data_IF_928968713077
#
_entry.id   IF_928968713077
#
_cell.length_a   1.000
_cell.length_b   1.000
_cell.length_c   1.000
_cell.angle_alpha   90.00
_cell.angle_beta   90.00
_cell.angle_gamma   90.00
#
_symmetry.space_group_name_H-M   'P 1'
#
loop_
_entity.id
_entity.type
_entity.pdbx_description
1 polymer ?
#
# COMPACT_ATOMS: atom_id res chain seq x y z
N UNK A 1 10.30 30.87 -0.80
CA UNK A 1 9.30 29.43 -1.09
C UNK A 1 9.80 28.81 -2.38
N UNK A 2 10.42 27.59 -3.02
CA UNK A 2 10.99 27.24 -3.91
C UNK A 2 9.98 26.14 -3.92
N UNK A 3 9.40 26.83 -5.43
CA UNK A 3 8.55 25.52 -6.46
C UNK A 3 8.53 24.34 -5.78
N UNK A 4 7.76 23.53 -5.17
CA UNK A 4 8.09 21.97 -5.72
C UNK A 4 7.86 21.63 -6.68
N UNK A 5 8.90 21.20 -7.90
CA UNK A 5 9.24 20.82 -8.90
C UNK A 5 8.04 19.44 -8.80
N UNK A 6 7.11 19.63 -9.44
CA UNK A 6 6.07 18.37 -9.40
C UNK A 6 8.05 16.97 -10.17
N UNK A 7 7.90 16.43 -9.46
CA UNK A 7 8.74 15.18 -10.62
C UNK A 7 8.03 14.51 -11.21
N UNK A 8 8.16 14.27 -12.43
CA UNK A 8 7.38 13.75 -13.85
C UNK A 8 6.64 12.62 -12.88
N UNK A 9 5.65 12.18 -13.02
CA UNK A 9 4.97 10.80 -12.29
C UNK A 9 5.51 9.62 -13.11
N UNK A 10 6.19 8.40 -12.48
CA UNK A 10 6.46 7.43 -13.67
C UNK A 10 5.59 6.88 -14.11
N UNK A 11 5.47 6.79 -15.57
CA UNK A 11 4.44 6.09 -16.34
C UNK A 11 4.41 4.53 -16.26
N UNK A 12 3.10 4.21 -15.54
CA UNK A 12 2.47 3.15 -14.96
C UNK A 12 2.91 1.96 -16.16
N UNK A 13 3.82 1.25 -16.21
CA UNK A 13 3.86 0.02 -17.31
C UNK A 13 2.51 -1.10 -17.43
N UNK A 14 1.91 -1.04 -18.71
CA UNK A 14 0.61 -1.56 -18.37
C UNK A 14 1.54 -2.87 -19.60
N UNK A 15 0.62 -4.08 -19.35
CA UNK A 15 0.56 -5.17 -20.65
C UNK A 15 -0.41 -4.31 -21.38
N UNK A 16 0.16 -4.34 -22.94
CA UNK A 16 -0.59 -3.54 -24.29
C UNK A 16 -2.23 -3.84 -24.05
N UNK A 17 -2.47 -5.28 -23.76
CA UNK A 17 -3.68 -5.40 -23.81
C UNK A 17 -4.71 -5.29 -22.40
N UNK A 18 -3.92 -4.48 -21.23
CA UNK A 18 -4.72 -5.08 -20.20
C UNK A 18 -6.36 -4.26 -20.26
N UNK A 19 -7.10 -5.39 -19.52
CA UNK A 19 -8.62 -4.54 -19.62
C UNK A 19 -8.36 -3.57 -18.79
N UNK A 20 -9.64 -3.28 -18.68
CA UNK A 20 -9.93 -1.77 -18.20
C UNK A 20 -10.68 -1.55 -16.74
N UNK A 21 -11.10 -2.97 -16.40
CA UNK A 21 -11.98 -3.04 -15.19
C UNK A 21 -10.63 -3.24 -14.16
N UNK A 22 -9.69 -4.02 -14.63
CA UNK A 22 -8.37 -4.24 -13.91
C UNK A 22 -7.95 -3.21 -13.88
N UNK A 23 -7.90 -2.30 -14.81
CA UNK A 23 -6.65 -0.54 -14.55
C UNK A 23 -7.40 -0.21 -13.96
N UNK A 24 -9.06 0.23 -13.62
CA UNK A 24 -10.02 1.18 -12.80
C UNK A 24 -9.96 0.29 -11.55
N UNK A 25 -9.80 -0.77 -11.43
CA UNK A 25 -9.52 -1.78 -9.81
C UNK A 25 -7.97 -0.98 -9.16
N UNK A 26 -7.16 -1.38 -9.99
CA UNK A 26 -5.80 -1.22 -9.09
C UNK A 26 -5.41 0.23 -9.13
N UNK A 27 -6.14 1.32 -10.24
CA UNK A 27 -5.93 2.66 -9.96
C UNK A 27 -7.03 2.65 -8.42
N UNK A 28 -7.86 2.62 -7.97
CA UNK A 28 -8.67 2.56 -7.19
C UNK A 28 -7.71 1.75 -5.54
N UNK A 29 -7.64 0.84 -6.34
CA UNK A 29 -6.74 0.09 -4.53
C UNK A 29 -6.20 0.95 -4.54
N UNK A 30 -4.68 1.19 -5.31
CA UNK A 30 -3.78 2.27 -4.82
C UNK A 30 -3.73 3.63 -4.13
N UNK A 31 -5.14 4.89 -5.02
CA UNK A 31 -5.87 6.12 -4.39
C UNK A 31 -6.19 5.37 -2.69
N UNK A 32 -7.10 4.03 -2.44
CA UNK A 32 -7.38 3.73 -1.38
C UNK A 32 -6.30 3.91 -0.26
N UNK A 33 -5.30 3.06 -0.85
CA UNK A 33 -4.32 2.27 0.19
C UNK A 33 -3.41 4.09 0.57
N UNK A 34 -3.73 4.66 -0.38
CA UNK A 34 -3.00 5.99 0.26
C UNK A 34 -3.50 7.12 0.43
N UNK A 35 -4.87 7.29 0.75
CA UNK A 35 -5.86 8.31 1.29
C UNK A 35 -5.84 8.34 2.70
N UNK A 36 -5.79 7.42 3.48
CA UNK A 36 -5.43 7.56 4.90
C UNK A 36 -5.96 8.19 5.79
N UNK A 37 -7.73 7.95 5.35
CA UNK A 37 -8.88 8.16 6.72
C UNK A 37 -9.33 7.10 7.10
N UNK A 38 -9.96 7.09 8.26
CA UNK A 38 -10.90 5.24 8.73
C UNK A 38 -11.84 4.79 7.22
N UNK A 39 -12.51 5.86 6.50
CA UNK A 39 -13.84 5.48 5.97
C UNK A 39 -12.66 4.77 3.95
N UNK A 40 -11.63 5.37 3.86
CA UNK A 40 -11.05 5.01 2.79
C UNK A 40 -10.35 3.59 3.28
N UNK A 41 -10.58 2.86 4.59
CA UNK A 41 -9.61 1.79 5.22
C UNK A 41 -11.01 0.92 4.83
N UNK A 42 -12.06 1.39 5.04
CA UNK A 42 -13.08 0.60 5.15
C UNK A 42 -13.47 0.21 3.46
N UNK A 43 -13.21 1.41 2.94
CA UNK A 43 -13.46 1.19 1.29
C UNK A 43 -12.13 0.03 0.91
N UNK A 44 -10.74 0.77 1.51
CA UNK A 44 -9.92 -0.68 0.80
C UNK A 44 -9.98 -1.90 0.99
N UNK A 45 -10.32 -1.99 2.53
CA UNK A 45 -11.15 -3.29 2.84
C UNK A 45 -12.12 -4.09 1.85
N UNK A 46 -12.88 -3.32 1.32
CA UNK A 46 -13.99 -3.89 0.32
C UNK A 46 -13.61 -3.94 -1.01
N UNK A 47 -12.35 -3.47 -1.27
CA UNK A 47 -12.08 -3.97 -2.68
C UNK A 47 -11.56 -5.20 -2.56
N UNK A 48 -12.25 -6.14 -1.23
CA UNK A 48 -11.67 -7.74 -1.25
C UNK A 48 -12.77 -8.88 -0.68
N UNK A 49 -12.72 -10.32 -1.37
CA UNK A 49 -13.92 -10.56 -1.14
C UNK A 49 -14.06 -10.59 0.57
N UNK A 50 -15.09 -11.50 1.12
CA UNK A 50 -15.48 -11.29 2.34
C UNK A 50 -14.37 -12.02 3.21
N UNK A 51 -13.47 -13.00 2.93
CA UNK A 51 -12.97 -13.54 3.31
C UNK A 51 -11.03 -13.53 2.35
N UNK A 52 -10.77 -12.45 1.53
CA UNK A 52 -10.00 -12.01 1.55
C UNK A 52 -9.20 -11.67 2.20
N UNK A 53 -8.10 -12.36 1.58
CA UNK A 53 -6.36 -12.34 2.02
C UNK A 53 -5.47 -11.26 1.73
N UNK A 54 -4.61 -11.00 2.56
CA UNK A 54 -3.47 -10.01 2.73
C UNK A 54 -2.58 -10.77 3.76
N UNK A 55 -1.40 -11.34 2.38
CA UNK A 55 -0.09 -11.34 3.29
C UNK A 55 1.15 -10.60 2.85
N UNK A 56 1.74 -9.79 4.06
CA UNK A 56 3.00 -9.07 4.09
C UNK A 56 3.79 -9.39 5.72
N UNK A 57 4.81 -9.20 5.28
CA UNK A 57 6.16 -9.24 6.85
C UNK A 57 5.67 -10.41 7.48
N UNK A 58 5.44 -11.78 6.99
CA UNK A 58 5.09 -12.82 7.46
C UNK A 58 4.10 -13.27 7.97
N UNK A 59 2.64 -12.76 8.01
CA UNK A 59 1.34 -12.14 8.86
C UNK A 59 0.30 -12.21 7.39
N UNK A 60 -0.46 -13.27 7.92
CA UNK A 60 -1.83 -12.88 7.40
C UNK A 60 -3.02 -12.24 7.80
N UNK A 61 -3.39 -11.31 7.13
CA UNK A 61 -4.50 -10.93 7.35
C UNK A 61 -5.54 -11.43 6.71
N UNK A 62 -6.99 -11.77 7.15
CA UNK A 62 -7.99 -12.37 7.25
C UNK A 62 -9.35 -11.86 6.98
N UNK A 63 -10.30 -11.74 6.15
CA UNK A 63 -11.18 -10.89 5.77
C UNK A 63 -11.52 -9.51 6.40
N UNK A 64 -12.68 -8.49 5.90
CA UNK A 64 -12.07 -7.12 6.09
C UNK A 64 -11.84 -6.31 7.41
N UNK A 65 -12.18 -6.94 8.23
CA UNK A 65 -12.64 -6.38 9.41
C UNK A 65 -10.72 -6.07 10.13
N UNK A 66 -10.15 -7.77 9.58
CA UNK A 66 -8.64 -7.71 9.67
C UNK A 66 -7.78 -6.25 9.29
N UNK A 67 -8.00 -6.71 7.76
CA UNK A 67 -7.97 -5.47 6.57
C UNK A 67 -7.50 -3.79 6.88
N UNK A 68 -8.80 -3.60 7.45
CA UNK A 68 -8.96 -2.41 7.89
C UNK A 68 -8.26 -1.54 8.57
N UNK A 69 -8.44 -2.89 9.86
CA UNK A 69 -7.78 -2.27 11.26
C UNK A 69 -5.85 -2.41 10.84
N UNK A 70 -5.62 -3.15 9.99
CA UNK A 70 -4.25 -3.37 9.33
C UNK A 70 -4.03 -2.19 9.00
N UNK A 71 -4.58 -1.67 7.93
CA UNK A 71 -4.43 -0.38 7.37
C UNK A 71 -4.22 0.76 8.27
N UNK A 72 -5.04 0.84 9.01
CA UNK A 72 -5.38 2.31 10.11
C UNK A 72 -4.26 2.35 10.85
N UNK A 73 -3.85 1.04 11.19
CA UNK A 73 -2.54 1.06 12.13
C UNK A 73 -1.24 0.81 11.58
N UNK A 74 -1.37 0.92 10.19
CA UNK A 74 -0.17 0.84 9.14
C UNK A 74 0.20 2.33 8.71
N UNK A 75 -0.66 2.91 8.39
CA UNK A 75 -0.32 4.51 8.46
C UNK A 75 0.29 5.40 10.09
N UNK A 76 -0.48 4.98 11.40
CA UNK A 76 -0.01 5.36 11.83
C UNK A 76 0.91 5.55 12.32
N UNK A 77 1.83 4.08 11.95
CA UNK A 77 3.19 4.03 11.46
C UNK A 77 3.82 4.57 10.51
N UNK A 78 3.30 5.02 9.25
CA UNK A 78 3.42 5.25 8.50
C UNK A 78 3.35 6.82 7.60
N UNK A 79 3.27 7.73 8.35
CA UNK A 79 1.93 8.82 8.17
C UNK A 79 2.57 9.71 6.89
N UNK A 80 3.91 9.19 6.31
CA UNK A 80 3.83 9.76 4.65
C UNK A 80 3.55 9.13 3.63
N UNK A 81 3.35 7.63 3.77
CA UNK A 81 3.83 6.75 2.89
C UNK A 81 2.59 7.03 1.68
N UNK A 82 3.64 7.07 0.77
CA UNK A 82 2.89 7.20 -0.91
C UNK A 82 3.04 5.91 -1.70
N UNK A 83 2.11 5.27 -2.52
CA UNK A 83 3.04 4.59 -3.36
C UNK A 83 3.28 4.69 -4.93
N UNK A 84 3.53 4.50 -5.67
CA UNK A 84 3.69 4.22 -7.39
C UNK A 84 3.85 3.46 -8.04
N UNK A 85 3.07 2.77 -8.84
CA UNK A 85 2.71 1.22 -9.62
C UNK A 85 4.02 1.81 -10.60
N UNK A 86 4.79 0.92 -10.55
CA UNK A 86 5.74 0.73 -11.82
C UNK A 86 5.56 0.45 -12.69
N UNK A 87 4.80 -1.03 -12.70
CA UNK A 87 4.82 -2.29 -13.84
C UNK A 87 3.81 -3.27 -13.75
N UNK A 88 3.01 -3.46 -14.54
CA UNK A 88 2.07 -4.61 -14.27
C UNK A 88 2.69 -5.80 -15.28
N UNK A 89 2.34 -6.93 -14.79
CA UNK A 89 2.42 -7.85 -15.28
C UNK A 89 0.77 -8.91 -15.25
N UNK A 90 0.19 -9.47 -16.10
CA UNK A 90 -0.68 -10.95 -16.43
C UNK A 90 -0.30 -11.69 -16.35
N UNK A 91 -0.88 -12.96 -15.61
CA UNK A 91 -0.61 -14.10 -15.83
C UNK A 91 -1.54 -14.83 -17.17
N UNK A 92 -2.88 -14.17 -17.47
CA UNK A 92 -3.69 -14.66 -18.58
C UNK A 92 -4.32 -13.38 -18.99
N UNK A 93 -5.08 -13.16 -20.36
CA UNK A 93 -5.82 -12.28 -20.84
C UNK A 93 -7.01 -11.55 -19.85
N UNK A 94 -7.44 -12.22 -18.71
CA UNK A 94 -8.59 -11.44 -18.14
C UNK A 94 -7.75 -10.76 -17.14
N UNK A 95 -6.66 -10.44 -16.66
CA UNK A 95 -5.79 -9.95 -15.74
C UNK A 95 -6.11 -10.21 -14.30
N UNK A 96 -6.73 -11.34 -14.05
CA UNK A 96 -7.17 -11.73 -12.86
C UNK A 96 -6.08 -12.37 -12.29
N UNK A 97 -4.98 -13.10 -12.34
CA UNK A 97 -3.99 -13.11 -11.71
C UNK A 97 -2.89 -12.46 -11.71
N UNK A 98 -2.49 -11.31 -11.33
CA UNK A 98 -1.71 -10.28 -11.87
C UNK A 98 -0.31 -9.94 -10.83
N UNK A 99 0.97 -9.15 -11.19
CA UNK A 99 1.93 -9.12 -10.35
C UNK A 99 2.27 -7.68 -10.92
N UNK A 100 2.30 -6.80 -9.58
CA UNK A 100 2.62 -5.29 -9.67
C UNK A 100 3.92 -5.03 -8.90
N UNK A 101 4.76 -4.60 -9.66
CA UNK A 101 6.20 -3.86 -9.02
C UNK A 101 5.71 -2.65 -8.75
N UNK A 102 6.13 -1.99 -7.30
CA UNK A 102 5.82 -0.45 -6.82
C UNK A 102 7.28 -0.44 -6.10
N UNK A 103 6.98 1.03 -6.24
CA UNK A 103 7.69 1.36 -5.11
C UNK A 103 6.69 2.27 -3.91
N UNK A 104 6.99 2.72 -2.53
CA UNK A 104 6.73 3.45 -1.55
C UNK A 104 7.78 4.49 -1.15
N UNK A 105 7.05 5.50 -0.57
CA UNK A 105 8.20 6.84 -0.40
C UNK A 105 7.29 7.30 0.82
N UNK A 106 8.25 7.46 2.15
CA UNK A 106 7.83 7.65 3.38
C UNK A 106 8.04 9.19 3.81
N UNK A 107 7.90 10.28 4.33
CA UNK A 107 8.51 11.00 4.77
C UNK A 107 8.23 11.19 6.42
N UNK A 108 8.70 11.01 7.21
CA UNK A 108 8.73 10.55 8.70
C UNK A 108 8.18 12.34 9.56
N UNK A 109 7.94 12.09 10.23
CA UNK A 109 7.82 13.79 11.15
C UNK A 109 8.78 14.47 11.76
N UNK A 110 10.09 13.91 11.37
CA UNK A 110 11.50 14.43 11.94
C UNK A 110 12.26 14.67 10.59
N UNK A 111 11.43 14.14 9.28
CA UNK A 111 12.22 15.10 7.82
C UNK A 111 12.72 13.54 7.34
N UNK A 112 13.37 12.81 7.83
CA UNK A 112 13.83 11.38 7.25
C UNK A 112 12.65 10.81 6.41
N UNK A 113 13.52 10.01 5.30
CA UNK A 113 13.12 9.78 4.23
C UNK A 113 13.47 8.32 4.33
N UNK A 114 12.30 7.40 4.03
CA UNK A 114 12.79 5.92 3.21
C UNK A 114 11.61 5.70 1.82
N UNK A 115 12.81 5.15 1.08
CA UNK A 115 11.99 4.51 -0.24
C UNK A 115 12.65 3.59 0.11
N UNK A 116 11.86 2.73 -0.86
CA UNK A 116 11.80 1.33 -1.31
C UNK A 116 10.69 0.30 -2.31
N UNK A 117 11.34 -0.54 -2.94
CA UNK A 117 10.38 -1.30 -4.15
C UNK A 117 9.76 -2.24 -3.48
N UNK A 118 8.67 -2.83 -4.13
CA UNK A 118 7.78 -3.50 -3.32
C UNK A 118 7.34 -4.55 -4.72
N UNK A 119 6.89 -5.89 -4.39
CA UNK A 119 6.22 -6.54 -5.41
C UNK A 119 5.17 -7.31 -4.55
N UNK A 120 4.19 -7.08 -5.48
CA UNK A 120 2.66 -7.94 -5.05
C UNK A 120 2.06 -8.44 -6.07
N UNK A 121 1.56 -10.01 -5.76
CA UNK A 121 0.53 -11.04 -6.42
C UNK A 121 -0.48 -10.61 -5.75
N UNK A 122 -1.39 -10.67 -6.64
CA UNK A 122 -2.86 -10.19 -6.71
C UNK A 122 -3.78 -11.24 -7.49
N UNK A 123 -4.76 -11.63 -6.46
CA UNK A 123 -5.62 -12.73 -7.24
C UNK A 123 -7.12 -11.93 -6.73
N UNK A 124 -7.62 -11.95 -8.65
CA UNK A 124 -8.96 -10.75 -8.48
C UNK A 124 -10.03 -11.91 -8.89
N UNK A 125 -11.17 -12.05 -8.34
CA UNK A 125 -11.87 -12.65 -8.66
C UNK A 125 -13.43 -12.01 -8.62
N UNK A 126 -14.05 -12.16 -10.20
CA UNK A 126 -15.52 -11.65 -10.16
C UNK A 126 -17.04 -12.76 -9.05
N UNK A 127 -17.45 -12.02 -8.57
CA UNK A 127 -18.11 -11.82 -7.25
C UNK A 127 -19.16 -11.12 -7.91
N UNK A 128 -20.66 -11.48 -8.30
CA UNK A 128 -22.03 -10.79 -8.55
C UNK A 128 -21.80 -9.61 -9.77
N UNK A 129 -20.90 -9.84 -10.48
CA UNK A 129 -20.41 -8.93 -11.67
C UNK A 129 -19.47 -7.79 -10.41
N UNK A 130 -19.03 -8.21 -9.62
CA UNK A 130 -17.64 -6.78 -8.78
C UNK A 130 -16.45 -7.73 -9.09
N UNK A 131 -15.75 -7.03 -9.33
CA UNK A 131 -14.01 -7.36 -9.56
C UNK A 131 -13.61 -6.98 -7.63
N UNK A 132 -13.23 -8.00 -7.17
CA UNK A 132 -12.76 -8.23 -5.88
C UNK A 132 -11.28 -8.60 -6.06
N UNK A 133 -10.72 -8.42 -4.88
CA UNK A 133 -9.26 -9.41 -4.18
C UNK A 133 -9.52 -10.30 -3.65
N UNK A 134 -9.27 -11.26 -4.13
CA UNK A 134 -9.27 -12.98 -3.34
C UNK A 134 -8.08 -13.01 -2.37
N UNK A 135 -6.82 -12.38 -2.63
CA UNK A 135 -5.32 -12.70 -2.20
C UNK A 135 -4.34 -11.91 -2.53
N UNK A 136 -4.05 -10.89 -1.66
CA UNK A 136 -3.15 -9.85 -2.09
C UNK A 136 -1.86 -10.66 -1.64
N UNK A 137 -0.61 -10.46 -1.97
CA UNK A 137 0.52 -11.00 -1.02
C UNK A 137 1.98 -10.11 -1.52
N UNK A 138 2.80 -9.38 -0.47
CA UNK A 138 3.30 -8.43 -0.81
C UNK A 138 4.66 -8.58 -0.37
N UNK A 139 5.82 -8.38 -1.45
CA UNK A 139 7.09 -9.35 -1.17
C UNK A 139 7.60 -7.46 -1.20
N UNK A 140 8.72 -7.57 0.29
CA UNK A 140 9.23 -6.39 0.64
C UNK A 140 10.52 -6.85 1.26
N UNK A 141 11.44 -6.00 1.44
CA UNK A 141 12.63 -6.12 2.10
C UNK A 141 12.30 -5.16 3.24
N UNK A 142 11.93 -5.38 4.75
CA UNK A 142 11.64 -4.79 5.95
C UNK A 142 12.37 -4.32 6.46
N UNK A 143 13.78 -4.65 6.18
CA UNK A 143 14.78 -3.65 6.87
C UNK A 143 15.29 -2.44 7.25
N UNK A 144 15.08 -1.87 5.78
CA UNK A 144 14.45 -0.43 5.49
C UNK A 144 13.50 0.56 6.51
N UNK A 145 12.48 -0.33 6.18
CA UNK A 145 11.11 0.34 6.98
C UNK A 145 11.10 -0.16 8.34
N UNK A 146 11.68 -1.10 8.70
CA UNK A 146 11.68 -1.76 10.30
C UNK A 146 12.30 -0.92 10.87
N UNK A 147 14.01 -0.52 10.79
CA UNK A 147 14.76 0.50 11.03
C UNK A 147 14.35 1.56 11.43
N UNK A 148 13.64 2.33 10.49
CA UNK A 148 13.11 3.59 10.31
C UNK A 148 12.33 3.89 11.33
N UNK A 149 10.92 2.96 11.85
CA UNK A 149 9.46 3.31 12.24
C UNK A 149 10.66 2.60 13.80
N UNK A 150 11.67 1.85 14.16
CA UNK A 150 12.04 1.94 15.29
C UNK A 150 12.95 3.10 15.97
N UNK A 151 13.37 3.84 14.88
CA UNK A 151 14.01 5.18 15.52
C UNK A 151 13.00 6.00 15.60
N UNK A 152 12.32 6.14 14.98
CA UNK A 152 11.00 7.10 15.13
C UNK A 152 10.08 7.18 16.59
N UNK A 153 10.00 5.63 17.32
CA UNK A 153 9.55 5.56 18.35
C UNK A 153 10.59 5.72 19.78
N UNK A 154 11.96 5.50 19.64
CA UNK A 154 13.14 5.92 20.17
C UNK A 154 13.17 7.73 20.40
N UNK A 155 13.04 8.22 19.19
CA UNK A 155 12.48 9.64 19.42
C UNK A 155 11.74 10.43 19.89
N UNK A 156 10.91 9.77 19.79
CA UNK A 156 9.38 10.44 20.79
C UNK A 156 9.67 9.94 22.30
N UNK A 157 10.30 8.71 22.52
CA UNK A 157 10.26 8.44 24.03
C UNK A 157 11.21 9.69 24.60
N UNK A 158 12.42 10.15 24.09
CA UNK A 158 13.19 11.02 24.68
C UNK A 158 12.66 12.25 24.74
N UNK A 159 11.75 13.11 23.96
CA UNK A 159 11.08 14.02 23.98
C UNK A 159 10.20 14.26 24.95
N UNK A 160 9.70 13.40 25.26
CA UNK A 160 8.82 12.83 26.81
C UNK A 160 9.30 13.04 28.30
N UNK A 161 10.44 13.61 28.05
CA UNK A 161 11.42 13.01 29.04
C UNK A 161 12.40 14.71 29.81
N UNK A 162 11.91 15.89 28.52
CA UNK A 162 12.54 17.01 28.59
C UNK A 162 11.68 18.04 29.15
N UNK A 163 10.41 17.39 28.91
CA UNK A 163 8.75 18.91 29.45
C UNK A 163 8.68 18.86 30.69
N UNK A 164 9.59 18.72 32.27
CA UNK A 164 9.66 19.37 33.12
C UNK A 164 10.86 20.40 33.50
N UNK A 165 10.77 21.63 33.25
CA UNK A 165 11.51 22.88 34.29
C UNK A 165 10.77 23.99 33.88
#
# INVERSE_FOLDING_TARGET
MRSRELRPIPTTLWPEKAPDDVRAYMKRFFVLLDARTPETARQWAELFTEDGEFNCFGKVFNGRDELKAYLTDFWTSCPGLVHTAKKFWFHDRAGRDLFVVSNYNIIFPDGTQVTGDTAASLQLVDVDGKLLCKRNELFVDPGPLSRAIEAQKTSNADKSVGGVV
#
